data_IF_868714519884
#
_entry.id   IF_868714519884
#
_cell.length_a   1.000
_cell.length_b   1.000
_cell.length_c   1.000
_cell.angle_alpha   90.00
_cell.angle_beta   90.00
_cell.angle_gamma   90.00
#
_symmetry.space_group_name_H-M   'P 1'
#
loop_
_entity.id
_entity.type
_entity.pdbx_description
1 polymer ?
#
# COMPACT_ATOMS: atom_id res chain seq x y z
N UNK A 1 -31.91 -11.29 60.44
CA UNK A 1 -33.14 -9.95 60.31
C UNK A 1 -31.55 -8.98 60.38
N UNK A 2 -31.36 -8.59 59.04
CA UNK A 2 -30.74 -6.62 58.90
C UNK A 2 -28.91 -6.63 59.08
N UNK A 3 -28.63 -6.70 58.24
CA UNK A 3 -27.31 -5.68 57.82
C UNK A 3 -26.15 -5.58 58.62
N UNK A 4 -24.88 -5.31 58.39
CA UNK A 4 -23.88 -3.89 58.20
C UNK A 4 -22.42 -4.46 57.42
N UNK A 5 -22.60 -4.67 56.56
CA UNK A 5 -21.59 -3.25 55.68
C UNK A 5 -20.56 -2.88 56.49
N UNK A 6 -18.91 -2.89 55.98
CA UNK A 6 -17.96 -2.95 56.69
C UNK A 6 -16.90 -2.17 55.38
N UNK A 7 -16.49 -1.30 55.41
CA UNK A 7 -15.74 -0.12 54.62
C UNK A 7 -14.26 -0.74 54.01
N UNK A 8 -13.68 -1.03 53.18
CA UNK A 8 -12.15 -1.17 53.25
C UNK A 8 -11.57 0.50 52.11
N UNK A 9 -10.93 0.77 52.93
CA UNK A 9 -10.35 2.22 52.91
C UNK A 9 -8.43 1.74 52.02
N UNK A 10 -7.96 2.33 50.84
CA UNK A 10 -6.94 2.03 50.58
C UNK A 10 -6.82 3.05 49.43
N UNK A 11 -5.78 3.98 48.74
CA UNK A 11 -4.91 4.27 49.01
C UNK A 11 -4.61 5.72 48.26
N UNK A 12 -4.51 6.89 48.75
CA UNK A 12 -3.90 7.81 48.29
C UNK A 12 -2.67 7.83 47.90
N UNK A 13 -1.78 7.92 46.77
CA UNK A 13 -0.44 8.33 46.17
C UNK A 13 0.00 9.30 46.08
N UNK A 14 0.19 10.17 46.84
CA UNK A 14 1.02 11.77 46.52
C UNK A 14 1.99 11.79 45.84
N UNK A 15 2.12 12.28 44.85
CA UNK A 15 3.69 12.24 44.12
C UNK A 15 3.67 13.92 44.24
N UNK A 16 5.03 14.15 45.08
CA UNK A 16 5.58 15.73 44.92
C UNK A 16 6.19 15.88 43.63
N UNK A 17 5.99 17.30 43.48
CA UNK A 17 6.70 17.74 42.05
C UNK A 17 7.73 18.56 42.18
N UNK A 18 8.98 18.41 41.71
CA UNK A 18 9.94 19.09 41.85
C UNK A 18 10.17 19.78 40.52
N UNK A 19 10.36 20.92 40.02
CA UNK A 19 10.29 21.58 38.85
C UNK A 19 11.82 22.23 38.58
N UNK A 20 12.58 21.40 37.61
CA UNK A 20 13.50 22.53 37.21
C UNK A 20 13.75 22.49 35.48
N UNK A 21 13.40 24.31 35.09
CA UNK A 21 13.83 24.27 33.99
C UNK A 21 13.81 23.61 32.39
N UNK A 22 12.96 24.78 31.98
CA UNK A 22 12.92 25.13 30.83
C UNK A 22 11.99 25.19 29.61
N UNK A 23 11.62 25.75 28.59
CA UNK A 23 10.58 25.77 27.67
C UNK A 23 9.95 24.91 27.32
N UNK A 24 8.79 25.36 27.84
CA UNK A 24 7.14 24.96 27.54
C UNK A 24 6.29 25.80 26.46
N UNK A 25 6.32 24.96 25.11
CA UNK A 25 5.09 25.33 24.72
C UNK A 25 3.99 24.51 25.18
N UNK A 26 2.66 25.35 25.75
CA UNK A 26 1.47 24.69 26.74
C UNK A 26 1.27 23.89 25.75
N UNK A 27 1.17 22.63 25.61
CA UNK A 27 0.07 21.67 25.28
C UNK A 27 -0.76 20.75 26.42
N UNK A 28 -1.98 21.94 26.04
CA UNK A 28 -3.00 21.78 26.62
C UNK A 28 -3.64 20.69 26.97
N UNK A 29 -3.68 19.43 27.90
CA UNK A 29 -4.19 17.93 27.76
C UNK A 29 -5.25 18.51 27.78
N UNK A 30 -6.40 17.77 26.68
CA UNK A 30 -8.09 17.86 26.54
C UNK A 30 -8.01 16.73 27.55
N UNK A 31 -9.90 17.14 28.34
CA UNK A 31 -10.67 15.93 28.67
C UNK A 31 -10.79 15.27 27.74
N UNK A 32 -11.10 13.95 28.19
CA UNK A 32 -11.18 12.17 27.55
C UNK A 32 -12.89 12.56 26.77
N UNK A 33 -13.37 13.54 25.93
CA UNK A 33 -14.37 13.01 24.78
C UNK A 33 -14.19 12.48 23.78
N UNK A 34 -13.51 10.89 24.05
CA UNK A 34 -13.42 9.85 22.49
C UNK A 34 -14.44 9.41 21.99
N UNK A 35 -15.64 9.84 22.61
CA UNK A 35 -17.20 9.38 21.59
C UNK A 35 -17.22 9.92 20.36
N UNK A 36 -17.57 8.53 19.16
CA UNK A 36 -18.23 9.37 18.35
C UNK A 36 -19.40 8.48 17.58
N UNK A 37 -20.19 9.32 17.01
CA UNK A 37 -21.53 8.66 16.65
C UNK A 37 -21.35 8.18 15.19
N UNK A 38 -22.20 6.92 14.99
CA UNK A 38 -22.77 7.06 13.22
C UNK A 38 -23.57 7.15 12.98
N UNK A 39 -24.00 8.17 12.06
CA UNK A 39 -25.26 8.36 10.80
C UNK A 39 -26.32 7.37 11.05
N UNK A 40 -27.17 7.28 11.64
CA UNK A 40 -28.27 6.64 11.37
C UNK A 40 -29.52 7.25 10.01
N UNK A 41 -29.39 8.41 9.79
CA UNK A 41 -30.33 8.73 9.10
C UNK A 41 -29.86 9.80 7.33
N UNK A 42 -30.31 10.47 6.90
CA UNK A 42 -29.85 11.67 5.75
C UNK A 42 -30.40 13.00 6.20
N UNK A 43 -29.38 13.75 5.88
CA UNK A 43 -30.37 15.50 5.77
C UNK A 43 -32.13 15.30 5.25
N UNK A 44 -33.04 15.78 5.59
CA UNK A 44 -34.19 15.62 4.71
C UNK A 44 -34.55 14.12 4.62
N UNK A 45 -34.30 13.08 5.24
CA UNK A 45 -34.49 11.98 5.55
C UNK A 45 -34.90 11.05 3.78
N UNK A 46 -33.46 11.54 2.66
CA UNK A 46 -33.93 10.84 1.55
C UNK A 46 -32.34 10.66 0.54
N UNK A 47 -32.31 9.85 0.06
CA UNK A 47 -30.65 9.48 -0.22
C UNK A 47 -30.25 10.67 -1.61
N UNK A 48 -31.51 11.48 -2.00
CA UNK A 48 -30.95 12.68 -3.19
C UNK A 48 -30.71 13.85 -2.80
N UNK A 49 -30.96 14.13 -1.12
CA UNK A 49 -30.69 15.34 -0.66
C UNK A 49 -29.56 15.18 0.50
N UNK A 50 -28.41 14.72 0.44
CA UNK A 50 -27.68 14.95 0.86
C UNK A 50 -26.60 16.43 1.62
N UNK A 51 -26.11 16.25 3.13
CA UNK A 51 -26.10 17.51 3.38
C UNK A 51 -25.36 18.49 2.26
N UNK A 52 -25.00 19.58 2.30
CA UNK A 52 -24.02 20.41 1.16
C UNK A 52 -23.62 21.70 2.33
N UNK A 53 -22.46 21.75 1.62
CA UNK A 53 -21.97 22.83 2.64
C UNK A 53 -22.55 24.05 2.59
N UNK A 54 -22.49 24.58 3.90
CA UNK A 54 -23.14 25.56 4.21
C UNK A 54 -24.67 25.53 4.88
N UNK A 55 -25.11 23.79 4.83
CA UNK A 55 -25.86 23.35 5.50
C UNK A 55 -25.90 23.16 6.79
N UNK A 56 -26.70 23.37 7.95
CA UNK A 56 -26.81 23.06 9.58
C UNK A 56 -26.74 21.52 9.38
N UNK A 57 -25.79 20.65 9.60
CA UNK A 57 -25.78 19.22 9.94
C UNK A 57 -25.78 18.58 11.31
N UNK A 58 -26.67 18.79 12.57
CA UNK A 58 -26.59 18.37 13.76
C UNK A 58 -26.29 16.89 13.84
N UNK A 59 -26.15 15.80 13.04
CA UNK A 59 -25.87 14.96 12.92
C UNK A 59 -25.24 14.14 11.58
N UNK A 60 -23.84 13.16 12.08
CA UNK A 60 -23.61 12.87 10.98
C UNK A 60 -24.86 11.83 10.03
N UNK A 61 -24.44 11.86 8.23
CA UNK A 61 -25.54 11.33 7.34
C UNK A 61 -25.01 10.00 7.49
N UNK A 62 -26.00 8.68 7.04
CA UNK A 62 -25.96 7.41 6.79
C UNK A 62 -24.44 7.30 5.95
N UNK A 63 -23.28 6.33 6.87
CA UNK A 63 -22.08 6.44 6.44
C UNK A 63 -21.00 6.91 6.42
N UNK A 64 -21.44 7.49 7.35
CA UNK A 64 -20.59 8.86 7.80
C UNK A 64 -19.80 8.57 9.64
N UNK A 65 -19.25 9.11 9.77
CA UNK A 65 -18.76 8.67 11.48
C UNK A 65 -18.24 10.44 12.36
N UNK A 66 -18.93 10.78 13.11
CA UNK A 66 -18.79 12.29 13.44
C UNK A 66 -18.23 12.26 15.04
N UNK A 67 -16.81 12.98 14.94
CA UNK A 67 -15.99 13.30 16.42
C UNK A 67 -16.46 14.19 16.42
N UNK A 68 -16.03 14.51 17.97
CA UNK A 68 -16.05 15.92 18.52
C UNK A 68 -15.05 16.66 18.77
N UNK A 69 -15.06 18.41 18.74
CA UNK A 69 -13.85 18.99 18.60
C UNK A 69 -12.64 19.18 19.62
N UNK A 70 -13.55 18.46 20.87
CA UNK A 70 -12.59 18.39 21.77
C UNK A 70 -11.98 16.84 22.25
N UNK A 71 -11.87 15.98 21.12
CA UNK A 71 -11.44 14.49 20.72
C UNK A 71 -10.29 14.51 21.16
N UNK A 72 -9.02 13.90 21.35
CA UNK A 72 -7.85 14.11 21.65
C UNK A 72 -6.91 13.84 20.62
N UNK A 73 -6.98 13.50 19.66
CA UNK A 73 -6.50 12.82 18.21
C UNK A 73 -6.16 14.40 17.26
N UNK A 74 -6.86 15.60 18.38
CA UNK A 74 -7.02 17.00 16.93
C UNK A 74 -6.06 17.50 17.99
N UNK A 75 -5.07 18.41 17.28
CA UNK A 75 -4.44 19.25 17.78
C UNK A 75 -4.15 20.55 17.26
N UNK A 76 -4.44 21.61 18.33
CA UNK A 76 -5.08 22.58 18.31
C UNK A 76 -3.51 23.68 18.25
N UNK A 77 -3.16 24.12 17.30
CA UNK A 77 -1.78 25.21 17.17
C UNK A 77 -2.29 26.56 17.56
N UNK A 78 -1.66 27.33 17.96
CA UNK A 78 -2.34 28.75 18.40
C UNK A 78 -1.08 29.84 17.68
N UNK A 79 -0.67 30.44 17.55
CA UNK A 79 0.91 31.51 16.98
C UNK A 79 0.91 32.04 18.46
N UNK A 80 2.50 33.02 18.09
CA UNK A 80 2.81 33.74 19.04
C UNK A 80 1.90 35.15 20.28
N UNK A 81 0.93 35.45 19.12
CA UNK A 81 -0.71 36.10 20.32
C UNK A 81 -2.17 35.34 20.45
N UNK A 82 -1.93 34.24 19.85
CA UNK A 82 -3.44 33.81 20.16
C UNK A 82 -3.52 32.32 20.56
N UNK A 83 -4.06 31.62 21.46
CA UNK A 83 -4.20 30.61 21.88
C UNK A 83 -5.58 29.92 21.56
N UNK A 84 -5.70 28.66 21.60
CA UNK A 84 -6.98 28.38 21.13
C UNK A 84 -8.21 27.91 22.41
N UNK A 85 -9.20 28.10 22.13
CA UNK A 85 -10.33 28.10 23.56
C UNK A 85 -10.83 26.79 23.50
N UNK A 86 -11.29 26.33 24.32
CA UNK A 86 -12.10 25.11 24.25
C UNK A 86 -12.95 25.04 25.33
N UNK A 87 -14.23 25.74 24.69
CA UNK A 87 -15.58 25.88 25.78
C UNK A 87 -16.52 24.73 25.74
N UNK A 88 -17.14 24.73 26.98
CA UNK A 88 -17.88 23.53 27.04
C UNK A 88 -19.10 23.95 27.86
N UNK A 89 -20.45 23.46 27.70
CA UNK A 89 -21.39 23.54 28.62
C UNK A 89 -21.59 25.05 29.25
N UNK A 90 -22.00 26.18 28.08
CA UNK A 90 -21.99 27.40 28.46
C UNK A 90 -23.14 28.01 27.41
N UNK A 91 -23.71 28.78 27.92
CA UNK A 91 -24.88 29.41 26.93
C UNK A 91 -24.63 29.81 25.40
N UNK A 92 -22.99 30.06 25.59
CA UNK A 92 -23.00 30.33 23.82
C UNK A 92 -22.86 29.16 22.83
N UNK A 93 -22.46 27.40 23.66
CA UNK A 93 -22.01 26.43 22.66
C UNK A 93 -23.80 25.58 23.16
N UNK A 94 -24.96 26.01 23.42
CA UNK A 94 -25.94 25.14 24.05
C UNK A 94 -26.58 24.13 22.48
N UNK A 95 -25.79 24.83 21.24
CA UNK A 95 -26.51 24.28 20.11
C UNK A 95 -25.19 24.07 19.28
N UNK A 96 -24.08 23.72 19.95
CA UNK A 96 -22.92 22.97 19.04
C UNK A 96 -23.38 21.52 19.30
N UNK A 97 -22.37 20.53 18.33
CA UNK A 97 -21.79 19.43 19.03
C UNK A 97 -21.71 19.30 19.84
N UNK A 98 -22.31 18.39 20.74
CA UNK A 98 -22.10 17.96 22.47
C UNK A 98 -21.90 19.39 23.50
N UNK A 99 -22.19 20.40 22.83
CA UNK A 99 -22.00 21.69 23.70
C UNK A 99 -20.69 22.32 23.87
N UNK A 100 -19.84 21.63 22.66
CA UNK A 100 -18.17 21.87 22.60
C UNK A 100 -18.06 23.01 22.05
N UNK A 101 -16.83 24.11 21.88
CA UNK A 101 -17.02 24.76 20.73
C UNK A 101 -15.04 25.02 20.69
N UNK A 102 -14.33 24.63 19.90
CA UNK A 102 -12.65 25.00 20.21
C UNK A 102 -12.77 25.98 18.87
N UNK A 103 -11.95 27.36 19.39
CA UNK A 103 -11.98 28.33 18.54
C UNK A 103 -10.78 29.06 18.80
N UNK A 104 -10.53 30.15 18.09
CA UNK A 104 -9.33 31.15 17.74
C UNK A 104 -10.24 32.62 18.37
N UNK A 105 -9.69 33.57 18.87
CA UNK A 105 -10.74 35.05 18.76
C UNK A 105 -9.58 35.71 17.37
N UNK A 106 -11.12 36.91 17.11
CA UNK A 106 -10.55 37.67 15.86
C UNK A 106 -10.38 38.73 15.81
N UNK A 107 -10.11 39.11 17.16
CA UNK A 107 -9.89 40.24 17.80
C UNK A 107 -8.45 40.40 18.03
N UNK A 108 -7.39 39.09 18.12
CA UNK A 108 -6.31 38.63 19.04
C UNK A 108 -5.00 38.29 17.19
N UNK A 109 -5.22 38.64 16.46
CA UNK A 109 -4.41 38.16 15.04
C UNK A 109 -4.34 37.04 15.33
N UNK A 110 -5.78 35.91 14.40
CA UNK A 110 -5.63 34.66 14.50
C UNK A 110 -4.60 34.16 13.22
N UNK A 111 -3.75 34.92 12.56
CA UNK A 111 -3.02 34.26 11.56
C UNK A 111 -2.10 33.22 11.69
N UNK A 112 -2.46 32.14 10.59
CA UNK A 112 -1.45 31.32 10.43
C UNK A 112 -1.69 29.75 12.11
N UNK A 113 -2.86 30.55 12.63
CA UNK A 113 -3.69 29.17 13.79
C UNK A 113 -3.81 27.95 13.22
N UNK A 114 -3.64 27.12 13.53
CA UNK A 114 -3.84 25.53 12.93
C UNK A 114 -4.78 24.79 13.74
N UNK A 115 -5.47 23.90 13.07
CA UNK A 115 -5.73 22.33 13.57
C UNK A 115 -5.26 21.29 12.15
N UNK A 116 -4.82 20.57 13.13
CA UNK A 116 -4.19 19.36 12.69
C UNK A 116 -4.32 17.91 13.21
N UNK A 117 -4.72 16.93 12.39
CA UNK A 117 -5.25 15.65 13.16
C UNK A 117 -5.05 14.51 11.68
N UNK A 118 -4.95 13.34 11.75
CA UNK A 118 -4.75 12.67 10.66
C UNK A 118 -6.07 11.75 10.96
N UNK A 119 -6.55 11.06 9.23
CA UNK A 119 -7.66 9.94 9.71
C UNK A 119 -7.69 8.96 8.46
N UNK A 120 -8.50 7.92 8.52
CA UNK A 120 -8.44 6.94 7.30
C UNK A 120 -9.27 6.72 6.80
N UNK A 121 -9.21 6.63 5.92
CA UNK A 121 -10.80 7.10 4.97
C UNK A 121 -10.51 7.71 3.43
N UNK A 122 -12.20 7.95 2.72
CA UNK A 122 -11.99 8.12 1.75
C UNK A 122 -12.91 9.54 1.86
N UNK A 123 -13.50 10.23 2.49
CA UNK A 123 -13.77 11.57 2.57
C UNK A 123 -13.80 11.72 3.96
N UNK A 124 -14.14 13.28 3.98
CA UNK A 124 -14.04 13.71 5.30
C UNK A 124 -14.85 15.19 5.12
N UNK A 125 -15.50 15.25 6.52
CA UNK A 125 -16.09 16.95 6.24
C UNK A 125 -16.07 17.59 7.52
N UNK A 126 -15.87 18.55 7.39
CA UNK A 126 -15.46 19.92 8.81
C UNK A 126 -16.92 20.65 9.04
N UNK A 127 -17.21 20.36 10.76
CA UNK A 127 -18.46 21.02 10.92
C UNK A 127 -18.08 22.01 11.83
N UNK A 128 -18.08 24.11 11.83
CA UNK A 128 -18.23 25.11 12.20
C UNK A 128 -19.13 25.59 12.70
N UNK A 129 -18.69 26.39 13.56
CA UNK A 129 -19.88 27.80 13.83
C UNK A 129 -19.21 28.92 13.02
N UNK A 130 -20.37 29.21 12.03
CA UNK A 130 -19.99 30.59 11.26
C UNK A 130 -20.71 32.02 11.44
N UNK A 131 -20.26 32.95 11.47
CA UNK A 131 -20.65 34.38 11.58
C UNK A 131 -19.34 35.30 10.76
N UNK A 132 -20.16 36.37 10.57
CA UNK A 132 -19.37 38.05 10.31
C UNK A 132 -20.41 38.89 11.49
N UNK A 133 -21.08 38.31 12.42
CA UNK A 133 -22.05 39.42 13.21
C UNK A 133 -21.13 39.98 14.61
N UNK A 134 -20.80 40.38 15.41
CA UNK A 134 -20.05 40.67 16.63
C UNK A 134 -18.54 39.71 16.25
N UNK A 135 -18.13 39.12 16.36
CA UNK A 135 -17.25 38.25 15.76
C UNK A 135 -17.22 37.61 14.26
N UNK A 136 -15.58 38.26 13.88
CA UNK A 136 -15.66 37.75 12.26
C UNK A 136 -15.03 36.71 11.93
N UNK A 137 -15.75 35.48 11.41
CA UNK A 137 -15.04 34.48 11.11
C UNK A 137 -14.00 34.57 10.40
N UNK A 138 -12.72 34.22 9.47
CA UNK A 138 -12.11 33.40 8.82
C UNK A 138 -12.90 32.81 7.01
N UNK A 139 -12.89 34.17 6.37
CA UNK A 139 -13.35 33.66 4.79
C UNK A 139 -12.32 33.48 4.30
N UNK A 140 -11.22 32.57 4.63
CA UNK A 140 -9.89 32.42 3.79
C UNK A 140 -9.00 31.12 4.59
N UNK A 141 -9.65 29.86 4.72
CA UNK A 141 -8.72 29.11 5.52
C UNK A 141 -8.52 27.97 4.66
N UNK A 142 -6.97 27.68 4.66
CA UNK A 142 -6.05 26.85 3.35
C UNK A 142 -6.54 25.32 4.24
N UNK A 143 -7.09 24.25 3.62
CA UNK A 143 -6.69 22.94 4.21
C UNK A 143 -5.58 22.38 3.11
N UNK A 144 -4.36 22.08 3.97
CA UNK A 144 -3.62 20.72 3.15
C UNK A 144 -4.39 19.18 3.50
N UNK A 145 -4.16 18.46 2.45
CA UNK A 145 -4.28 16.59 2.78
C UNK A 145 -2.61 16.36 1.60
N UNK A 146 -1.96 15.24 2.85
CA UNK A 146 -1.28 14.75 2.98
C UNK A 146 -0.05 15.43 2.23
N UNK A 147 0.31 16.85 2.83
CA UNK A 147 1.23 18.06 2.40
C UNK A 147 1.12 19.02 1.19
N UNK A 148 -0.02 18.72 0.50
CA UNK A 148 -0.21 19.04 -0.38
C UNK A 148 -1.47 20.27 0.07
N UNK A 149 -1.44 21.55 -0.65
CA UNK A 149 -2.28 22.47 -0.39
C UNK A 149 -3.63 22.00 -1.71
N UNK A 150 -4.96 21.71 -1.17
CA UNK A 150 -5.88 21.17 -1.76
C UNK A 150 -6.59 22.26 -2.59
N UNK A 151 -7.24 22.98 -1.03
CA UNK A 151 -8.00 24.46 -1.53
C UNK A 151 -8.02 25.00 -0.13
N UNK A 152 -8.90 26.50 -0.51
CA UNK A 152 -9.45 27.29 0.64
C UNK A 152 -10.73 26.97 0.83
N UNK A 153 -11.37 27.25 1.78
CA UNK A 153 -12.67 27.20 2.47
C UNK A 153 -13.31 28.43 3.36
N UNK A 154 -14.18 28.67 3.60
CA UNK A 154 -14.61 30.27 4.60
C UNK A 154 -16.05 29.48 5.49
N UNK A 155 -15.67 30.08 6.53
CA UNK A 155 -16.24 30.26 7.73
C UNK A 155 -17.07 31.87 8.04
N UNK A 156 -16.78 32.37 7.35
CA UNK A 156 -17.83 33.38 7.19
C UNK A 156 -19.29 33.49 6.17
N UNK A 157 -20.04 34.17 7.57
CA UNK A 157 -21.38 33.81 6.87
C UNK A 157 -22.08 35.19 7.81
N UNK A 158 -23.26 36.07 6.95
CA UNK A 158 -23.92 37.05 7.41
C UNK A 158 -24.87 36.46 8.44
N UNK A 159 -24.93 35.04 8.78
CA UNK A 159 -26.25 34.96 9.38
C UNK A 159 -24.99 33.54 10.37
N UNK A 160 -25.60 33.68 11.67
CA UNK A 160 -24.65 33.11 12.69
C UNK A 160 -25.65 31.73 12.33
N UNK A 161 -24.42 30.72 11.95
CA UNK A 161 -25.49 29.20 12.48
C UNK A 161 -24.25 28.33 13.03
N UNK A 162 -24.71 27.61 13.86
CA UNK A 162 -24.04 26.69 14.85
C UNK A 162 -24.02 25.30 13.65
N UNK A 163 -23.18 24.39 14.06
CA UNK A 163 -22.53 23.09 13.28
C UNK A 163 -23.19 23.04 11.78
N UNK A 164 -22.65 24.63 10.93
CA UNK A 164 -22.37 24.68 9.82
C UNK A 164 -21.47 23.08 9.20
N UNK A 165 -21.85 22.76 8.34
CA UNK A 165 -21.21 22.25 7.13
C UNK A 165 -19.92 23.03 6.34
N UNK A 166 -18.72 23.52 6.97
CA UNK A 166 -18.15 24.41 6.08
C UNK A 166 -17.34 23.45 4.74
N UNK A 167 -16.79 22.14 5.63
CA UNK A 167 -15.86 22.24 4.20
C UNK A 167 -16.37 20.32 3.70
N UNK A 168 -16.23 19.90 2.52
CA UNK A 168 -16.55 18.72 2.02
C UNK A 168 -15.34 18.24 1.12
N UNK A 169 -14.55 17.17 1.28
CA UNK A 169 -14.13 16.37 0.63
C UNK A 169 -14.30 15.04 0.48
N UNK A 170 -14.12 14.40 -1.01
CA UNK A 170 -14.83 12.90 -1.45
C UNK A 170 -14.14 12.28 -2.49
N UNK A 171 -14.03 10.97 -2.11
CA UNK A 171 -12.96 10.05 -3.65
C UNK A 171 -11.40 10.61 -3.34
N UNK A 172 -11.15 10.63 -1.71
CA UNK A 172 -9.72 10.30 -1.15
C UNK A 172 -9.42 8.63 -1.00
N UNK A 173 -8.13 8.54 -1.46
CA UNK A 173 -8.01 7.17 -1.43
C UNK A 173 -7.78 6.33 -0.26
N UNK A 174 -8.52 5.42 0.32
CA UNK A 174 -8.51 4.83 1.26
C UNK A 174 -7.52 3.98 2.15
N UNK A 175 -6.65 5.22 2.60
CA UNK A 175 -5.69 5.21 3.20
C UNK A 175 -5.56 6.15 5.02
N UNK A 176 -4.60 6.19 5.41
CA UNK A 176 -4.42 7.79 6.01
C UNK A 176 -3.78 8.68 5.66
N UNK A 177 -4.29 9.55 6.21
CA UNK A 177 -4.78 11.01 5.47
C UNK A 177 -4.10 12.17 6.07
N UNK A 178 -2.66 12.77 6.25
CA UNK A 178 -2.51 14.03 7.09
C UNK A 178 -3.30 14.83 6.69
N UNK A 179 -3.98 15.66 7.57
CA UNK A 179 -4.79 17.03 7.78
C UNK A 179 -4.05 18.23 8.43
N UNK A 180 -3.46 19.60 7.66
CA UNK A 180 -3.40 20.07 8.17
C UNK A 180 -4.25 21.50 7.66
N UNK A 181 -5.34 22.35 8.57
CA UNK A 181 -6.24 23.50 8.20
C UNK A 181 -5.44 24.37 9.04
N UNK A 182 -5.33 25.77 8.25
CA UNK A 182 -4.61 26.95 8.87
C UNK A 182 -5.25 28.36 8.03
N UNK A 183 -5.66 28.86 9.26
CA UNK A 183 -6.43 29.94 8.89
C UNK A 183 -5.42 31.38 8.18
N UNK A 184 -5.88 31.71 7.03
CA UNK A 184 -5.20 32.72 6.25
C UNK A 184 -5.19 34.39 6.16
N UNK A 185 -6.41 34.45 7.62
CA UNK A 185 -6.67 35.75 8.00
C UNK A 185 -6.37 36.08 9.12
N UNK A 186 -6.87 37.12 9.73
CA UNK A 186 -6.63 37.52 11.20
C UNK A 186 -7.72 37.53 11.93
N UNK A 187 -8.61 36.68 11.46
CA UNK A 187 -10.06 36.53 12.02
C UNK A 187 -10.11 35.07 12.76
N UNK A 188 -10.74 34.96 13.30
CA UNK A 188 -11.61 33.75 13.95
C UNK A 188 -11.45 32.28 13.18
N UNK A 189 -10.91 31.40 14.00
CA UNK A 189 -10.95 29.81 12.99
C UNK A 189 -11.44 28.85 14.20
N UNK A 190 -12.57 28.65 14.10
CA UNK A 190 -13.58 27.12 14.65
C UNK A 190 -13.54 25.90 14.37
N UNK A 191 -13.49 25.04 15.07
CA UNK A 191 -14.38 23.75 14.98
C UNK A 191 -15.29 23.08 16.12
N UNK A 192 -15.83 21.98 15.70
CA UNK A 192 -17.23 21.78 15.83
C UNK A 192 -17.51 20.48 15.98
N UNK A 193 -17.01 19.75 14.84
CA UNK A 193 -17.01 18.66 14.50
C UNK A 193 -16.60 17.95 13.60
N UNK A 194 -15.87 16.97 13.24
CA UNK A 194 -15.47 16.17 12.22
C UNK A 194 -16.37 14.85 11.69
N UNK A 195 -16.09 14.72 10.36
CA UNK A 195 -17.29 13.58 9.77
C UNK A 195 -16.21 13.04 8.68
N UNK A 196 -15.96 11.63 9.23
CA UNK A 196 -15.09 10.69 8.17
C UNK A 196 -16.42 9.18 8.27
N UNK A 197 -15.38 8.64 7.03
CA UNK A 197 -16.14 7.17 6.84
C UNK A 197 -16.28 6.74 8.10
N UNK A 198 -17.62 5.66 8.12
CA UNK A 198 -17.94 5.08 9.15
C UNK A 198 -17.09 4.14 9.48
N UNK A 199 -16.91 3.50 8.63
CA UNK A 199 -15.15 2.87 9.29
C UNK A 199 -13.81 3.45 9.13
N UNK A 200 -13.80 4.54 9.08
CA UNK A 200 -12.49 5.29 9.25
C UNK A 200 -12.06 4.78 10.80
N UNK A 201 -11.06 6.36 10.82
CA UNK A 201 -10.67 6.13 11.87
C UNK A 201 -9.70 7.47 12.41
N UNK A 202 -10.37 8.49 13.34
CA UNK A 202 -9.32 9.52 13.55
C UNK A 202 -8.31 9.12 14.34
N UNK A 203 -6.80 9.90 13.51
CA UNK A 203 -6.08 9.46 14.36
C UNK A 203 -5.04 10.61 14.97
N UNK A 204 -4.48 10.65 15.94
CA UNK A 204 -3.04 11.35 16.03
C UNK A 204 -2.54 12.20 15.09
N UNK A 205 -2.22 14.01 15.13
CA UNK A 205 -1.51 14.24 13.91
C UNK A 205 -0.23 13.31 13.81
N UNK A 206 0.43 13.34 13.30
CA UNK A 206 1.80 12.58 12.78
C UNK A 206 1.98 13.46 11.41
N UNK A 207 3.26 14.19 11.24
CA UNK A 207 3.27 14.93 10.15
C UNK A 207 4.00 13.44 8.85
N UNK A 208 3.38 14.00 7.71
CA UNK A 208 3.81 12.38 6.41
C UNK A 208 5.42 12.52 6.48
N UNK A 209 5.91 11.71 6.36
CA UNK A 209 7.43 11.81 6.00
C UNK A 209 7.48 11.27 4.36
N UNK A 210 7.60 12.34 3.97
CA UNK A 210 8.30 11.82 2.19
C UNK A 210 9.10 10.85 1.77
N UNK A 211 8.28 9.69 0.70
CA UNK A 211 9.48 9.27 -0.22
C UNK A 211 10.45 9.77 -0.43
N UNK A 212 11.74 9.70 -1.05
CA UNK A 212 12.56 10.70 -1.21
C UNK A 212 13.21 9.67 -2.62
N UNK A 213 13.22 8.32 -2.43
CA UNK A 213 13.94 7.34 -3.11
C UNK A 213 13.30 5.84 -3.35
N UNK A 214 13.06 5.70 -4.43
CA UNK A 214 12.73 4.01 -4.36
C UNK A 214 14.13 3.34 -5.26
N UNK A 215 14.70 1.98 -4.92
CA UNK A 215 15.24 1.42 -5.56
C UNK A 215 14.74 -0.39 -5.73
N UNK A 216 15.50 -1.23 -6.66
CA UNK A 216 15.49 -2.58 -6.52
C UNK A 216 16.87 -2.76 -6.11
N UNK A 217 16.21 -4.36 -5.80
CA UNK A 217 17.37 -5.24 -5.72
C UNK A 217 18.24 -5.64 -6.61
N UNK A 218 17.61 -6.00 -7.79
CA UNK A 218 18.44 -6.16 -8.89
C UNK A 218 17.73 -5.08 -10.23
N UNK A 219 18.92 -4.87 -11.20
CA UNK A 219 18.75 -3.62 -11.89
C UNK A 219 18.49 -4.67 -13.49
N UNK A 220 19.16 -5.84 -13.07
CA UNK A 220 19.02 -6.63 -14.82
C UNK A 220 18.59 -8.03 -14.10
N UNK A 221 17.92 -9.01 -14.97
CA UNK A 221 17.52 -10.47 -14.85
C UNK A 221 17.54 -10.94 -15.73
N UNK A 222 17.14 -12.41 -15.86
CA UNK A 222 17.63 -13.66 -16.80
C UNK A 222 16.80 -14.36 -16.32
N UNK A 223 15.53 -15.28 -17.37
CA UNK A 223 14.24 -15.79 -16.69
C UNK A 223 14.75 -16.89 -18.04
N UNK A 224 14.19 -18.31 -17.68
CA UNK A 224 13.86 -18.78 -18.57
C UNK A 224 12.24 -19.04 -18.78
N UNK A 225 11.66 -19.37 -19.91
CA UNK A 225 9.69 -18.90 -20.51
C UNK A 225 9.32 -20.18 -19.30
N UNK A 226 8.55 -19.78 -18.85
CA UNK A 226 7.69 -20.55 -17.75
C UNK A 226 8.38 -20.67 -16.38
N UNK A 227 9.58 -19.39 -15.75
CA UNK A 227 10.49 -19.58 -14.91
C UNK A 227 9.78 -18.19 -14.10
N UNK A 228 10.06 -17.80 -12.81
CA UNK A 228 9.52 -16.49 -12.03
C UNK A 228 10.58 -16.38 -11.25
N UNK A 229 10.88 -15.32 -10.58
CA UNK A 229 11.76 -14.62 -9.72
C UNK A 229 11.29 -13.50 -9.24
N UNK A 230 11.73 -13.11 -8.09
CA UNK A 230 10.92 -11.77 -7.15
C UNK A 230 12.10 -10.25 -7.37
N UNK A 231 11.60 -9.24 -7.64
CA UNK A 231 11.90 -8.42 -7.31
C UNK A 231 11.69 -7.39 -5.79
N UNK A 232 12.26 -7.22 -5.09
CA UNK A 232 12.66 -6.50 -3.82
C UNK A 232 12.60 -5.00 -3.64
N UNK A 233 11.68 -3.70 -3.62
CA UNK A 233 11.67 -2.28 -3.76
C UNK A 233 11.61 -2.01 -2.79
N UNK A 234 12.67 -1.40 -2.24
CA UNK A 234 13.15 -0.05 -0.69
C UNK A 234 12.78 0.97 -0.85
N UNK A 235 12.15 1.81 -0.23
CA UNK A 235 11.35 3.20 -0.40
C UNK A 235 12.55 4.14 0.96
N UNK A 236 12.53 4.88 0.60
CA UNK A 236 13.76 5.97 1.70
C UNK A 236 13.25 7.38 1.70
N UNK A 237 13.13 7.62 2.72
CA UNK A 237 13.67 7.51 3.85
C UNK A 237 12.60 6.09 4.84
N UNK A 238 13.48 5.48 5.46
CA UNK A 238 12.77 3.84 6.19
C UNK A 238 11.26 4.30 6.63
N UNK A 239 11.00 5.73 7.42
CA UNK A 239 10.13 5.94 8.01
C UNK A 239 9.21 6.93 7.11
N UNK A 240 8.85 6.78 5.48
CA UNK A 240 8.45 7.15 4.83
C UNK A 240 7.03 6.74 5.13
N UNK A 241 5.92 7.65 5.00
CA UNK A 241 4.21 7.53 5.45
C UNK A 241 4.06 6.40 4.43
N UNK A 242 4.06 7.04 3.20
CA UNK A 242 3.74 6.13 2.03
C UNK A 242 5.00 5.38 1.08
N UNK A 243 4.74 3.92 1.62
CA UNK A 243 5.82 2.34 1.11
C UNK A 243 4.91 1.62 -0.13
N UNK A 244 3.72 1.96 -0.06
CA UNK A 244 2.73 1.50 -1.65
C UNK A 244 3.63 1.18 -2.54
N UNK A 245 3.81 0.85 -3.16
CA UNK A 245 4.39 0.15 -4.49
C UNK A 245 3.79 -0.32 -5.67
N UNK A 246 3.79 0.35 -6.99
CA UNK A 246 3.04 0.32 -7.86
C UNK A 246 3.88 -0.61 -9.21
N UNK A 247 3.28 -1.74 -9.34
CA UNK A 247 4.71 -2.45 -10.57
C UNK A 247 3.97 -2.75 -11.84
N UNK A 248 4.57 -2.88 -12.90
CA UNK A 248 4.29 -2.37 -14.05
C UNK A 248 5.02 -3.62 -15.22
N UNK A 249 5.00 -4.09 -16.33
CA UNK A 249 5.73 -4.77 -17.14
C UNK A 249 5.40 -3.69 -18.46
N UNK A 250 6.36 -3.37 -19.17
CA UNK A 250 6.39 -2.86 -20.57
C UNK A 250 6.02 -3.65 -21.30
N UNK A 251 5.40 -5.53 -21.30
CA UNK A 251 4.85 -5.81 -21.95
C UNK A 251 4.34 -7.11 -21.31
N UNK A 252 3.14 -7.30 -20.91
CA UNK A 252 2.81 -8.61 -20.32
C UNK A 252 2.96 -9.81 -20.66
N UNK A 253 2.73 -9.49 -22.13
CA UNK A 253 2.56 -10.79 -23.45
C UNK A 253 3.84 -11.80 -23.53
N UNK A 254 5.06 -11.08 -22.29
CA UNK A 254 6.29 -11.38 -22.80
C UNK A 254 7.02 -11.61 -20.80
N UNK A 255 6.27 -10.58 -20.33
CA UNK A 255 6.61 -10.99 -18.66
C UNK A 255 5.53 -10.40 -17.79
N UNK A 256 5.10 -10.67 -17.13
CA UNK A 256 4.33 -10.14 -15.98
C UNK A 256 5.13 -10.01 -14.62
N UNK A 257 4.29 -9.10 -13.84
CA UNK A 257 4.69 -8.56 -12.42
C UNK A 257 3.40 -8.26 -11.55
N UNK A 258 3.25 -9.09 -10.50
CA UNK A 258 2.17 -9.30 -9.44
C UNK A 258 2.30 -8.07 -8.49
N UNK A 259 1.17 -7.80 -7.54
CA UNK A 259 1.45 -6.35 -6.75
C UNK A 259 2.68 -6.28 -5.42
N UNK A 260 3.48 -8.10 -5.28
CA UNK A 260 3.94 -8.18 -4.91
C UNK A 260 5.29 -8.21 -5.04
N UNK A 261 5.74 -7.69 -6.34
CA UNK A 261 6.87 -8.01 -7.21
C UNK A 261 7.35 -8.95 -7.81
N UNK A 262 6.58 -10.03 -7.68
CA UNK A 262 7.02 -11.50 -8.22
C UNK A 262 6.79 -11.56 -10.11
N UNK A 263 7.98 -12.19 -10.41
CA UNK A 263 8.32 -11.26 -12.05
C UNK A 263 8.32 -12.79 -12.56
N UNK A 264 7.08 -12.76 -13.80
CA UNK A 264 6.94 -14.15 -14.58
C UNK A 264 7.09 -14.51 -16.24
N UNK A 265 8.07 -15.11 -16.50
CA UNK A 265 8.00 -15.20 -17.72
C UNK A 265 7.33 -15.80 -18.56
N UNK A 266 6.93 -15.05 -19.48
CA UNK A 266 5.42 -15.98 -20.09
C UNK A 266 6.55 -16.43 -21.99
N UNK A 267 7.09 -15.62 -22.76
CA UNK A 267 7.86 -15.86 -23.79
C UNK A 267 9.14 -15.19 -23.65
N UNK A 268 9.82 -15.66 -24.58
CA UNK A 268 11.28 -15.26 -25.57
C UNK A 268 11.12 -13.48 -25.60
N UNK A 269 11.81 -12.70 -25.09
CA UNK A 269 11.84 -11.47 -25.36
C UNK A 269 12.64 -10.67 -24.13
N UNK A 270 12.41 -9.08 -24.36
CA UNK A 270 13.12 -8.29 -23.37
C UNK A 270 12.02 -7.80 -23.35
N UNK A 271 12.25 -6.63 -21.56
CA UNK A 271 11.31 -6.05 -21.12
C UNK A 271 12.11 -5.54 -19.91
N UNK A 272 11.06 -4.10 -19.60
CA UNK A 272 11.31 -3.27 -18.09
C UNK A 272 10.73 -3.55 -17.60
N UNK A 273 10.56 -3.90 -16.11
CA UNK A 273 9.77 -3.82 -15.46
C UNK A 273 10.38 -2.92 -14.20
N UNK A 274 8.82 -1.87 -13.96
CA UNK A 274 9.05 -0.54 -13.22
C UNK A 274 8.49 -0.73 -11.59
N UNK A 275 8.91 -0.55 -11.13
CA UNK A 275 8.32 -0.25 -9.26
C UNK A 275 8.16 1.55 -9.31
N UNK A 276 7.15 1.76 -8.66
CA UNK A 276 6.41 3.26 -8.84
C UNK A 276 6.26 3.32 -7.32
N UNK A 277 6.53 4.21 -6.56
CA UNK A 277 6.21 5.24 -5.42
C UNK A 277 4.46 5.55 -5.96
N UNK A 278 3.58 4.81 -5.09
CA UNK A 278 2.05 5.08 -5.37
C UNK A 278 1.97 6.78 -5.39
N UNK A 279 1.32 7.77 -6.26
CA UNK A 279 1.30 9.08 -6.33
C UNK A 279 2.60 9.91 -6.25
N UNK A 280 3.42 9.33 -6.41
CA UNK A 280 5.00 10.26 -6.66
C UNK A 280 5.08 9.75 -8.16
N UNK A 281 6.45 10.68 -8.63
CA UNK A 281 7.40 10.41 -10.09
C UNK A 281 8.18 9.74 -9.68
N UNK A 282 8.75 8.84 -8.10
CA UNK A 282 9.72 8.39 -8.06
C UNK A 282 9.58 7.18 -8.44
N UNK A 283 10.18 6.18 -9.36
CA UNK A 283 10.33 4.83 -9.89
C UNK A 283 12.14 4.76 -9.85
N UNK A 284 12.04 2.83 -9.66
CA UNK A 284 13.23 2.16 -10.11
C UNK A 284 12.92 1.04 -11.50
N UNK A 285 13.16 0.96 -11.68
CA UNK A 285 13.19 -0.18 -13.01
C UNK A 285 14.50 -1.53 -12.87
N UNK A 286 14.02 -2.64 -13.77
CA UNK A 286 14.77 -3.73 -13.78
C UNK A 286 14.46 -4.55 -15.28
N UNK A 287 15.50 -4.83 -16.03
CA UNK A 287 15.83 -4.95 -17.33
C UNK A 287 15.50 -6.86 -17.24
N UNK A 288 14.49 -7.32 -17.65
CA UNK A 288 14.20 -8.30 -17.82
C UNK A 288 14.84 -9.26 -19.20
N UNK A 289 15.45 -10.33 -19.10
CA UNK A 289 15.74 -10.82 -20.77
C UNK A 289 15.26 -12.43 -20.50
N UNK A 290 14.36 -12.68 -21.30
CA UNK A 290 13.86 -13.90 -21.33
C UNK A 290 14.06 -14.84 -22.38
N UNK A 291 14.92 -15.80 -21.93
CA UNK A 291 15.02 -16.84 -23.14
C UNK A 291 14.14 -18.12 -23.14
N UNK A 292 14.40 -18.58 -24.42
CA UNK A 292 13.35 -19.68 -24.75
C UNK A 292 13.57 -20.66 -24.17
N UNK A 293 12.47 -21.83 -23.57
CA UNK A 293 13.14 -22.99 -22.67
C UNK A 293 13.18 -23.81 -23.84
N UNK A 294 13.88 -24.19 -24.10
CA UNK A 294 14.58 -25.36 -25.12
C UNK A 294 13.39 -26.52 -24.47
N UNK A 295 12.57 -27.08 -25.67
CA UNK A 295 11.74 -28.02 -25.64
C UNK A 295 12.71 -29.48 -25.91
N UNK A 296 12.78 -30.03 -24.82
CA UNK A 296 13.58 -31.56 -25.35
C UNK A 296 12.48 -32.03 -26.03
N UNK A 297 13.38 -32.51 -27.43
CA UNK A 297 12.64 -33.15 -28.44
C UNK A 297 12.15 -34.91 -27.53
N UNK A 298 10.70 -34.76 -27.76
CA UNK A 298 10.21 -35.94 -27.03
C UNK A 298 9.89 -36.99 -28.28
N UNK A 299 10.22 -36.82 -28.85
CA UNK A 299 10.12 -38.03 -30.32
C UNK A 299 10.80 -39.15 -30.01
N UNK A 300 10.72 -40.60 -30.06
CA UNK A 300 11.37 -41.89 -30.13
C UNK A 300 12.58 -41.79 -31.48
N UNK A 301 13.25 -42.43 -31.35
CA UNK A 301 13.72 -43.27 -32.97
C UNK A 301 14.07 -44.22 -32.43
N UNK A 302 14.17 -45.04 -33.36
CA UNK A 302 14.90 -46.31 -34.01
C UNK A 302 16.90 -45.80 -34.05
N UNK A 303 17.69 -46.24 -33.58
CA UNK A 303 18.83 -46.07 -34.03
C UNK A 303 19.44 -47.24 -33.87
N UNK A 304 19.54 -47.78 -35.41
CA UNK A 304 20.07 -49.03 -36.01
C UNK A 304 21.65 -48.58 -35.90
N UNK A 305 22.47 -49.27 -35.35
CA UNK A 305 23.80 -49.66 -35.60
C UNK A 305 24.29 -50.93 -35.90
N UNK A 306 25.45 -50.60 -37.47
CA UNK A 306 25.96 -51.62 -37.87
C UNK A 306 27.06 -51.81 -37.71
N UNK A 307 27.44 -52.77 -37.49
CA UNK A 307 29.06 -53.27 -37.02
C UNK A 307 29.99 -53.52 -38.06
N UNK A 308 31.23 -53.37 -37.81
CA UNK A 308 32.32 -53.84 -38.89
C UNK A 308 32.52 -55.34 -39.20
N UNK A 309 31.68 -56.07 -38.55
CA UNK A 309 31.32 -57.58 -38.33
C UNK A 309 30.34 -57.99 -38.83
N UNK A 310 29.57 -56.88 -40.08
CA UNK A 310 28.48 -57.20 -40.10
C UNK A 310 26.78 -57.34 -39.23
N UNK A 311 27.23 -57.97 -38.04
CA UNK A 311 26.02 -57.47 -37.01
C UNK A 311 25.26 -56.36 -37.14
N UNK A 312 23.81 -56.00 -36.58
CA UNK A 312 23.08 -55.04 -36.75
C UNK A 312 22.64 -55.18 -35.54
N UNK A 313 22.48 -53.65 -34.57
CA UNK A 313 21.85 -53.72 -33.40
C UNK A 313 21.09 -52.38 -33.50
N UNK A 314 19.71 -52.65 -32.81
CA UNK A 314 19.34 -51.88 -32.75
C UNK A 314 18.27 -50.96 -31.67
N UNK A 315 18.19 -49.46 -31.16
CA UNK A 315 17.71 -49.20 -29.97
C UNK A 315 16.53 -47.96 -29.95
N UNK A 316 15.90 -48.80 -29.03
CA UNK A 316 14.18 -47.59 -29.23
C UNK A 316 14.72 -46.64 -28.19
N UNK A 317 14.90 -45.73 -28.43
CA UNK A 317 15.46 -44.85 -27.25
C UNK A 317 14.88 -43.35 -27.45
N UNK A 318 15.08 -42.69 -26.73
CA UNK A 318 14.33 -41.05 -27.14
C UNK A 318 14.90 -40.34 -28.08
N UNK A 319 14.76 -39.48 -29.10
CA UNK A 319 15.77 -38.71 -29.61
C UNK A 319 16.65 -37.92 -28.94
N UNK A 320 16.60 -37.20 -27.75
CA UNK A 320 17.74 -36.87 -26.85
C UNK A 320 18.82 -37.73 -26.54
N UNK A 321 18.38 -39.32 -26.64
CA UNK A 321 19.75 -40.61 -26.13
C UNK A 321 20.26 -40.44 -27.79
N UNK A 322 19.76 -40.17 -28.83
CA UNK A 322 20.06 -40.57 -30.15
C UNK A 322 21.20 -39.08 -30.02
N UNK A 323 20.84 -37.82 -30.16
CA UNK A 323 21.85 -36.81 -30.01
C UNK A 323 23.03 -36.91 -29.15
N UNK A 324 22.66 -37.72 -28.10
CA UNK A 324 23.96 -38.11 -27.40
C UNK A 324 24.65 -39.03 -27.69
N UNK A 325 24.43 -40.00 -28.60
CA UNK A 325 25.40 -40.58 -29.15
C UNK A 325 25.57 -40.32 -30.44
N UNK A 326 24.92 -39.56 -31.08
CA UNK A 326 26.16 -38.86 -32.19
C UNK A 326 26.93 -37.97 -31.83
N UNK A 327 26.39 -36.80 -30.80
CA UNK A 327 27.42 -36.17 -30.41
C UNK A 327 28.83 -36.78 -29.90
N UNK A 328 28.86 -38.32 -29.09
CA UNK A 328 29.56 -39.12 -28.79
C UNK A 328 30.83 -39.62 -29.71
N UNK A 329 29.40 -40.16 -31.34
CA UNK A 329 30.12 -40.66 -31.72
C UNK A 329 31.15 -39.68 -32.67
N UNK A 330 30.50 -38.46 -32.72
CA UNK A 330 31.63 -37.45 -34.06
C UNK A 330 33.24 -37.12 -32.68
N UNK A 331 32.88 -36.75 -31.80
CA UNK A 331 33.50 -36.40 -30.35
C UNK A 331 34.85 -37.09 -30.65
N UNK A 332 34.36 -38.53 -30.69
CA UNK A 332 35.53 -39.87 -30.88
C UNK A 332 36.24 -39.82 -31.88
N UNK A 333 35.39 -39.58 -33.08
CA UNK A 333 35.68 -38.89 -34.56
C UNK A 333 36.49 -38.47 -34.63
N UNK A 334 36.59 -37.39 -34.26
CA UNK A 334 37.72 -36.12 -33.75
C UNK A 334 38.48 -36.18 -32.59
N UNK A 335 39.45 -37.42 -32.07
CA UNK A 335 39.95 -37.48 -31.55
C UNK A 335 39.45 -37.66 -30.05
N UNK A 336 38.50 -36.97 -29.81
CA UNK A 336 38.29 -36.71 -28.30
C UNK A 336 37.54 -37.63 -27.48
N UNK A 337 37.29 -37.55 -26.12
CA UNK A 337 35.78 -38.28 -25.70
C UNK A 337 36.36 -39.87 -25.17
N UNK A 338 35.15 -40.46 -24.51
CA UNK A 338 35.57 -41.92 -24.43
C UNK A 338 35.46 -43.13 -25.71
N UNK A 339 36.09 -43.73 -25.94
CA UNK A 339 35.98 -44.77 -26.63
C UNK A 339 34.52 -45.82 -26.84
N UNK A 340 33.70 -45.75 -25.23
CA UNK A 340 32.69 -46.38 -25.33
C UNK A 340 31.39 -46.06 -25.28
N UNK A 341 30.16 -45.81 -25.58
CA UNK A 341 28.66 -45.35 -25.09
C UNK A 341 28.06 -46.58 -24.88
N UNK A 342 27.26 -46.24 -23.93
CA UNK A 342 26.54 -47.23 -23.11
C UNK A 342 25.02 -47.16 -23.44
N UNK A 343 24.14 -47.98 -24.06
CA UNK A 343 22.62 -47.91 -23.46
C UNK A 343 22.01 -48.64 -22.70
N UNK A 344 21.16 -48.14 -22.03
CA UNK A 344 20.35 -49.11 -21.07
C UNK A 344 19.64 -49.84 -21.40
N UNK A 345 19.01 -51.48 -21.44
CA UNK A 345 18.14 -51.86 -21.83
C UNK A 345 17.39 -52.79 -21.17
N UNK A 346 16.13 -52.78 -21.18
CA UNK A 346 15.10 -53.37 -19.89
C UNK A 346 14.81 -55.05 -20.87
N UNK A 347 15.50 -55.96 -19.85
CA UNK A 347 15.57 -57.56 -20.02
C UNK A 347 15.53 -57.83 -18.84
N UNK A 348 13.85 -58.38 -18.80
CA UNK A 348 12.92 -59.32 -17.98
C UNK A 348 14.12 -60.56 -17.66
N UNK A 349 14.42 -61.05 -16.21
CA UNK A 349 13.93 -60.56 -15.04
C UNK A 349 15.38 -59.25 -14.33
N UNK A 350 16.20 -59.18 -15.29
CA UNK A 350 17.58 -58.27 -14.67
C UNK A 350 17.10 -56.55 -14.79
N UNK A 351 17.26 -55.67 -13.23
CA UNK A 351 16.82 -54.46 -12.93
C UNK A 351 17.55 -53.21 -13.60
N UNK A 352 19.01 -53.88 -14.21
CA UNK A 352 19.52 -52.96 -14.87
C UNK A 352 20.60 -53.81 -15.83
N UNK A 353 20.23 -53.23 -17.31
CA UNK A 353 21.37 -53.89 -18.13
C UNK A 353 22.11 -53.16 -18.88
N UNK A 354 23.32 -52.57 -19.12
CA UNK A 354 23.68 -51.83 -19.40
C UNK A 354 24.59 -52.26 -20.95
N UNK A 355 24.55 -52.20 -22.00
CA UNK A 355 25.39 -52.35 -23.28
C UNK A 355 25.97 -51.57 -23.62
N UNK A 356 27.82 -51.83 -23.98
CA UNK A 356 28.71 -51.11 -24.48
C UNK A 356 28.40 -50.97 -25.99
N UNK A 357 28.94 -50.13 -26.70
CA UNK A 357 29.29 -49.89 -28.68
C UNK A 357 31.05 -49.48 -28.11
N UNK A 358 31.95 -49.99 -28.75
CA UNK A 358 33.34 -49.67 -28.84
C UNK A 358 32.79 -48.50 -30.53
N UNK A 359 33.45 -47.45 -30.21
CA UNK A 359 33.39 -46.57 -31.51
C UNK A 359 34.27 -47.06 -32.52
N UNK A 360 35.29 -47.83 -33.05
CA UNK A 360 35.68 -48.08 -33.52
C UNK A 360 35.44 -49.42 -34.64
N UNK A 361 34.25 -49.91 -33.49
CA UNK A 361 32.96 -51.37 -34.35
C UNK A 361 32.22 -50.82 -34.87
N UNK A 362 31.83 -49.67 -34.74
CA UNK A 362 30.96 -48.97 -35.91
C UNK A 362 31.42 -49.04 -36.90
N UNK A 363 30.64 -49.56 -38.27
CA UNK A 363 30.61 -49.16 -39.87
C UNK A 363 29.96 -48.11 -40.07
N UNK A 364 28.52 -48.36 -39.93
CA UNK A 364 27.50 -47.09 -39.91
C UNK A 364 26.62 -47.18 -39.28
N UNK A 365 25.46 -45.86 -39.15
CA UNK A 365 24.43 -46.34 -38.09
C UNK A 365 23.47 -45.52 -39.17
N UNK A 366 22.37 -45.53 -38.66
CA UNK A 366 20.81 -45.07 -39.58
C UNK A 366 19.71 -44.22 -38.18
N UNK A 367 19.23 -43.62 -38.23
CA UNK A 367 18.19 -42.98 -37.07
C UNK A 367 17.12 -42.84 -37.78
N UNK A 368 15.92 -44.08 -37.14
CA UNK A 368 14.56 -43.67 -37.81
C UNK A 368 13.72 -42.98 -36.78
N UNK A 369 13.44 -41.57 -36.76
CA UNK A 369 12.56 -40.78 -35.86
C UNK A 369 11.10 -41.54 -36.05
N UNK A 370 10.32 -41.62 -35.03
CA UNK A 370 9.13 -41.59 -34.84
C UNK A 370 8.66 -41.09 -33.71
N UNK A 371 6.95 -40.52 -33.72
CA UNK A 371 6.30 -40.09 -32.80
C UNK A 371 5.67 -41.27 -31.62
N UNK A 372 6.37 -40.93 -30.28
CA UNK A 372 5.87 -41.37 -29.44
C UNK A 372 4.64 -42.00 -29.76
N UNK A 373 4.01 -43.10 -29.63
CA UNK A 373 2.10 -43.11 -29.22
C UNK A 373 2.08 -42.59 -27.96
N UNK A 374 1.18 -41.74 -27.45
CA UNK A 374 0.74 -41.86 -26.07
C UNK A 374 -0.14 -43.01 -25.50
N UNK A 375 0.36 -43.86 -24.89
CA UNK A 375 0.17 -45.09 -24.08
C UNK A 375 -0.42 -44.42 -22.84
#
# INVERSE_FOLDING_TARGET
MKKKIGLIMSMVLLFVFVFSGINNAYVAHAEKNNDFIIGTHNLNNTPKNSAKVGDVLREPEIGWKRYDDKNSNISYVGNERVEWRHDANNSWNENDYNKTHSYTLSDTNALNTKIKFNFTGTKLRLIAFVSNTNYKYSDNIQIKIDNNIIETFSEYNSVRKNQSMVYEKLNLKNTEHVIEITDKTNYALGLDAIDIDKNGELKPYKEAVKAESITLDKTSMDLLEGSSDKLNAKILPEDATNKKVVWSSSDESIVKVDQEGKVTAIKEGQVIITAKVEGTDLTATCKVNVTKKVEENKNNAILSISLVNGATKEYDVSMQEVEKFINWFEEKSNGKGPSLYSFDKKINPYKTVKEYIVHDKIASFEVREYEGTNK
#
